data_IF_743109522026
#
_entry.id   IF_743109522026
#
_cell.length_a   1.000
_cell.length_b   1.000
_cell.length_c   1.000
_cell.angle_alpha   90.00
_cell.angle_beta   90.00
_cell.angle_gamma   90.00
#
_symmetry.space_group_name_H-M   'P 1'
#
loop_
_entity.id
_entity.type
_entity.pdbx_description
1 polymer ?
#
# COMPACT_ATOMS: atom_id res chain seq x y z
N UNK A 1 6.92 -13.59 -8.49
CA UNK A 1 7.58 -12.58 -7.50
C UNK A 1 6.18 -12.09 -6.48
N UNK A 2 6.30 -12.13 -5.53
CA UNK A 2 5.36 -11.61 -4.61
C UNK A 2 5.56 -10.19 -4.28
N UNK A 3 5.43 -9.31 -4.74
CA UNK A 3 6.27 -8.42 -4.12
C UNK A 3 5.06 -7.67 -3.28
N UNK A 4 5.75 -7.05 -2.01
CA UNK A 4 5.31 -6.71 -0.77
C UNK A 4 5.05 -4.89 -1.23
N UNK A 5 5.37 -4.78 -2.36
CA UNK A 5 5.38 -3.25 -2.85
C UNK A 5 4.08 -2.32 -3.22
N UNK A 6 3.90 -2.06 -2.10
CA UNK A 6 2.86 -0.83 -2.27
C UNK A 6 2.90 0.17 -3.67
N UNK A 7 2.38 -0.29 -4.94
CA UNK A 7 2.32 0.45 -5.58
C UNK A 7 2.66 -0.03 -6.66
N UNK A 8 3.88 -0.77 -6.58
CA UNK A 8 5.08 -1.11 -6.99
C UNK A 8 4.51 -2.23 -8.52
N UNK A 9 3.42 -2.98 -8.24
CA UNK A 9 2.92 -3.57 -9.28
C UNK A 9 2.35 -3.17 -10.16
N UNK A 10 1.57 -2.42 -10.14
CA UNK A 10 0.71 -1.44 -10.82
C UNK A 10 2.19 -0.11 -12.04
N UNK A 11 2.57 -0.01 -11.58
CA UNK A 11 4.01 0.91 -11.80
C UNK A 11 5.02 0.00 -12.82
N UNK A 12 5.25 -1.13 -12.55
CA UNK A 12 5.92 -1.96 -13.44
C UNK A 12 5.02 -3.06 -14.52
N UNK A 13 4.02 -2.73 -13.88
CA UNK A 13 3.11 -3.28 -15.05
C UNK A 13 2.71 -2.26 -16.31
N UNK A 14 2.54 -1.26 -15.86
CA UNK A 14 2.31 0.07 -16.77
C UNK A 14 3.34 0.38 -17.59
N UNK A 15 4.53 -0.43 -17.14
CA UNK A 15 5.63 -0.07 -18.23
C UNK A 15 6.29 -1.01 -18.68
N UNK A 16 6.15 -2.46 -18.01
CA UNK A 16 6.76 -3.79 -19.05
C UNK A 16 5.59 -4.62 -19.26
N UNK A 17 5.45 -4.17 -20.56
CA UNK A 17 4.48 -4.87 -21.29
C UNK A 17 4.54 -6.53 -21.71
N UNK A 18 5.56 -7.16 -20.85
CA UNK A 18 5.76 -8.69 -21.15
C UNK A 18 5.42 -9.49 -19.77
N UNK A 19 4.56 -7.85 -18.72
CA UNK A 19 4.17 -8.55 -17.83
C UNK A 19 2.45 -9.36 -18.40
N UNK A 20 2.17 -10.68 -17.82
CA UNK A 20 1.13 -10.89 -18.69
C UNK A 20 -0.26 -10.81 -17.90
N UNK A 21 0.15 -11.00 -16.81
CA UNK A 21 -1.06 -11.15 -15.40
C UNK A 21 -0.28 -10.69 -13.86
N UNK A 22 -1.30 -10.46 -13.29
CA UNK A 22 -0.82 -9.05 -11.63
C UNK A 22 -2.03 -10.04 -10.79
N UNK A 23 -1.48 -10.19 -9.91
CA UNK A 23 -2.42 -10.42 -8.69
C UNK A 23 -2.02 -9.56 -7.54
N UNK A 24 -2.76 -8.67 -7.13
CA UNK A 24 -2.38 -7.21 -6.01
C UNK A 24 -3.30 -8.03 -5.16
N UNK A 25 -2.91 -7.96 -4.01
CA UNK A 25 -3.19 -8.18 -2.34
C UNK A 25 -3.20 -7.06 -2.13
N UNK A 26 -4.40 -6.26 -1.11
CA UNK A 26 -3.66 -5.74 -0.04
C UNK A 26 -3.46 -4.10 -0.54
N UNK A 27 -4.27 -4.17 -2.23
CA UNK A 27 -2.82 -2.72 -2.49
C UNK A 27 -2.94 -1.13 -1.80
N UNK A 28 -2.17 -0.54 -1.85
CA UNK A 28 -1.91 0.54 -0.63
C UNK A 28 -1.22 1.53 -1.82
N UNK A 29 -2.70 2.37 -1.99
CA UNK A 29 -1.98 4.10 -2.39
C UNK A 29 -1.24 4.70 -1.72
N UNK A 30 0.56 4.44 -2.14
CA UNK A 30 1.06 5.28 -0.74
C UNK A 30 1.04 7.18 -1.26
N UNK A 31 1.18 7.43 -3.18
CA UNK A 31 1.12 8.20 -3.50
C UNK A 31 -0.24 8.79 -2.81
N UNK A 32 -1.30 8.62 -3.04
CA UNK A 32 -2.53 9.10 -3.11
C UNK A 32 -2.40 9.72 -1.17
N UNK A 33 -2.33 8.48 -0.45
CA UNK A 33 -2.07 8.96 1.36
C UNK A 33 -1.33 9.72 1.37
N UNK A 34 0.26 10.02 1.81
CA UNK A 34 0.88 11.18 1.07
C UNK A 34 0.59 12.29 0.53
N UNK A 35 -0.16 12.13 -0.48
CA UNK A 35 -0.49 13.07 -0.95
C UNK A 35 -2.20 13.89 -0.85
N UNK A 36 -2.82 13.05 -0.04
CA UNK A 36 -4.22 13.54 0.13
C UNK A 36 -5.08 13.09 1.46
N UNK A 37 -4.32 12.37 2.54
CA UNK A 37 -4.08 11.66 3.72
C UNK A 37 -5.53 10.36 3.24
N UNK A 38 -5.65 9.68 4.67
CA UNK A 38 -6.99 9.09 4.22
C UNK A 38 -7.90 9.65 3.96
N UNK A 39 -8.93 8.44 2.76
CA UNK A 39 -10.28 9.02 2.53
C UNK A 39 -10.03 10.40 1.54
N UNK A 40 -8.83 11.29 1.27
CA UNK A 40 -8.90 11.62 0.90
C UNK A 40 -8.57 13.07 1.45
N UNK A 41 -8.77 13.03 2.74
CA UNK A 41 -8.68 14.07 3.91
C UNK A 41 -8.28 15.50 4.08
N UNK A 42 -7.04 15.36 3.18
CA UNK A 42 -6.00 17.06 3.07
C UNK A 42 -6.35 17.72 2.04
N UNK A 43 -6.55 18.72 1.99
CA UNK A 43 -6.24 19.59 0.94
C UNK A 43 -5.31 20.23 0.35
N UNK A 44 -5.21 21.24 -0.31
CA UNK A 44 -3.86 21.95 -1.00
C UNK A 44 -3.37 22.52 0.04
N UNK A 45 -4.02 23.19 0.76
CA UNK A 45 -3.34 23.88 1.88
C UNK A 45 -2.67 23.03 2.95
N UNK A 46 -3.30 22.30 3.49
CA UNK A 46 -2.73 20.99 4.77
C UNK A 46 -1.54 20.50 3.72
N UNK A 47 -1.54 20.08 2.52
CA UNK A 47 -0.32 19.65 1.82
C UNK A 47 0.87 20.25 1.41
N UNK A 48 0.51 22.05 1.39
CA UNK A 48 1.31 22.84 1.06
C UNK A 48 2.06 23.02 2.36
N UNK A 49 1.69 23.23 3.66
CA UNK A 49 1.78 23.14 5.33
C UNK A 49 2.83 21.10 5.42
N UNK A 50 2.51 20.58 4.84
CA UNK A 50 2.84 19.74 4.91
C UNK A 50 4.57 19.33 4.55
N UNK A 51 4.54 20.11 3.26
CA UNK A 51 5.87 20.29 1.90
C UNK A 51 6.28 21.33 2.84
N UNK A 52 6.15 22.48 3.28
CA UNK A 52 6.78 23.59 4.45
C UNK A 52 7.81 22.98 5.40
N UNK A 53 6.84 21.49 5.90
CA UNK A 53 7.68 21.12 7.45
C UNK A 53 8.37 19.69 6.99
N UNK A 54 8.18 18.98 5.57
CA UNK A 54 9.08 17.86 5.24
C UNK A 54 10.38 18.90 4.36
N UNK A 55 10.51 20.22 3.73
CA UNK A 55 11.25 20.69 3.66
C UNK A 55 11.93 21.36 4.52
N UNK A 56 11.68 21.86 5.73
CA UNK A 56 12.53 21.62 6.67
C UNK A 56 13.29 21.13 7.26
N UNK A 57 12.78 20.02 7.56
CA UNK A 57 13.15 18.99 7.93
C UNK A 57 14.61 18.25 6.86
N UNK A 58 14.20 18.29 5.42
CA UNK A 58 15.21 18.12 4.81
C UNK A 58 16.75 18.54 5.09
N UNK A 59 16.25 20.11 5.14
CA UNK A 59 17.14 21.02 5.60
C UNK A 59 18.37 20.71 7.03
N UNK A 60 17.29 20.40 7.87
CA UNK A 60 17.83 19.64 9.35
C UNK A 60 18.99 18.78 8.61
N UNK A 61 18.01 17.73 8.35
CA UNK A 61 19.04 16.28 8.09
C UNK A 61 20.16 16.82 6.91
N UNK A 62 20.27 17.77 6.00
CA UNK A 62 21.71 17.52 5.43
C UNK A 62 22.51 18.56 6.58
N UNK A 63 21.62 19.63 7.32
CA UNK A 63 22.93 19.91 8.19
C UNK A 63 23.58 19.10 9.56
N UNK A 64 22.61 17.99 9.64
CA UNK A 64 22.95 17.61 10.93
C UNK A 64 23.51 15.69 10.13
N UNK A 65 23.81 15.35 9.04
CA UNK A 65 24.13 14.10 8.44
C UNK A 65 23.82 13.25 8.69
N UNK A 66 22.38 13.29 9.09
CA UNK A 66 21.54 12.28 9.62
C UNK A 66 20.13 12.23 8.72
N UNK A 67 19.53 11.35 8.68
CA UNK A 67 17.79 11.37 8.17
C UNK A 67 16.77 10.84 9.69
N UNK A 68 16.10 12.45 9.93
CA UNK A 68 15.03 11.70 10.57
C UNK A 68 14.14 11.05 10.37
N UNK A 69 13.67 9.80 11.35
CA UNK A 69 12.85 8.75 11.09
C UNK A 69 11.64 9.18 11.40
N UNK A 70 10.78 9.08 10.76
CA UNK A 70 9.05 8.97 10.62
C UNK A 70 8.93 7.59 11.70
N UNK A 71 7.67 7.57 12.50
CA UNK A 71 7.50 6.39 13.23
C UNK A 71 6.65 5.21 12.26
N UNK A 72 6.95 4.22 12.34
CA UNK A 72 5.98 3.14 11.31
C UNK A 72 4.86 2.89 12.85
N UNK A 73 4.61 1.79 12.70
CA UNK A 73 3.67 1.27 13.42
C UNK A 73 3.86 2.09 15.05
N UNK A 74 3.15 2.46 15.84
CA UNK A 74 3.39 2.63 17.22
C UNK A 74 4.01 1.99 18.02
N UNK A 75 4.96 2.20 19.20
CA UNK A 75 5.44 0.83 20.37
C UNK A 75 5.83 1.90 21.32
N UNK A 76 5.19 2.14 22.44
CA UNK A 76 3.56 1.26 22.84
C UNK A 76 2.26 2.00 22.01
N UNK A 77 1.65 1.06 21.78
CA UNK A 77 0.17 1.12 20.80
C UNK A 77 -0.44 1.74 22.03
N UNK A 78 -1.31 3.15 21.31
CA UNK A 78 -2.12 4.23 22.41
C UNK A 78 -3.25 3.04 22.88
N UNK A 79 -4.14 3.71 23.41
CA UNK A 79 -5.62 3.02 23.93
C UNK A 79 -6.24 3.47 22.94
N UNK A 80 -6.33 4.25 22.26
CA UNK A 80 -7.57 4.58 21.84
C UNK A 80 -7.22 4.90 19.81
N UNK A 81 -6.08 4.25 20.35
CA UNK A 81 -5.67 3.41 18.45
C UNK A 81 -6.86 3.20 17.42
N UNK A 82 -6.60 3.43 16.38
CA UNK A 82 -7.98 3.20 15.82
C UNK A 82 -7.94 1.58 15.15
N UNK A 83 -9.01 0.67 14.89
CA UNK A 83 -8.53 -0.82 14.75
C UNK A 83 -7.50 -1.17 14.13
N UNK A 84 -7.56 -0.41 12.72
CA UNK A 84 -6.59 -0.90 11.59
C UNK A 84 -5.01 -0.68 12.19
N UNK A 85 -4.86 0.80 12.94
CA UNK A 85 -3.35 0.38 13.51
C UNK A 85 -3.12 -0.73 14.60
N UNK A 86 -3.99 -1.06 15.52
CA UNK A 86 -3.94 -2.07 16.74
C UNK A 86 -3.64 -3.29 15.56
N UNK A 87 -4.56 -3.61 14.05
CA UNK A 87 -4.58 -4.71 13.60
C UNK A 87 -2.86 -4.60 12.90
N UNK A 88 -2.11 -3.82 12.96
CA UNK A 88 -1.16 -3.61 12.22
C UNK A 88 0.04 -3.71 13.27
N UNK A 89 -0.28 -3.58 14.52
CA UNK A 89 0.87 -3.62 15.58
C UNK A 89 1.04 -4.98 15.75
N UNK A 90 -0.65 -5.84 16.04
CA UNK A 90 -0.96 -6.92 16.22
C UNK A 90 0.63 -8.10 15.18
N UNK A 91 0.28 -7.62 14.23
CA UNK A 91 1.39 -8.22 12.84
C UNK A 91 2.62 -7.84 13.56
N UNK A 92 2.79 -6.56 13.14
CA UNK A 92 4.15 -6.25 12.87
C UNK A 92 5.21 -6.03 14.22
N UNK A 93 4.20 -5.93 15.38
CA UNK A 93 5.02 -5.71 16.43
C UNK A 93 5.25 -7.02 17.41
N UNK A 94 4.73 -7.87 17.28
CA UNK A 94 4.85 -9.28 17.57
C UNK A 94 5.36 -10.17 16.65
N UNK A 95 5.85 -11.80 17.84
CA UNK A 95 5.81 -12.61 16.12
C UNK A 95 5.45 -12.80 15.39
N UNK A 96 4.03 -12.53 15.20
CA UNK A 96 3.27 -13.20 14.32
C UNK A 96 3.85 -12.57 12.70
N UNK A 97 4.38 -11.16 12.41
CA UNK A 97 4.98 -10.98 11.17
C UNK A 97 6.22 -9.45 12.03
N UNK A 98 6.96 -9.66 12.73
CA UNK A 98 7.87 -8.81 13.68
C UNK A 98 9.23 -9.49 12.06
N UNK A 99 9.63 -8.70 11.97
CA UNK A 99 10.82 -8.71 11.19
C UNK A 99 12.05 -7.65 11.40
N UNK A 100 13.31 -7.58 12.07
CA UNK A 100 14.31 -6.71 12.13
C UNK A 100 14.46 -5.54 10.72
N UNK A 101 14.08 -6.28 9.59
CA UNK A 101 14.30 -5.49 8.41
C UNK A 101 12.99 -4.85 7.80
N UNK A 102 11.93 -4.74 8.66
CA UNK A 102 10.74 -4.08 8.72
C UNK A 102 10.84 -3.00 8.47
N UNK A 103 10.84 -1.60 8.60
CA UNK A 103 10.40 -0.49 8.43
C UNK A 103 9.07 -0.49 9.45
N UNK A 104 7.94 -1.45 9.33
CA UNK A 104 6.91 -1.15 10.13
C UNK A 104 7.50 -1.83 10.97
N UNK A 105 7.85 -3.11 11.42
CA UNK A 105 8.18 -3.06 13.01
C UNK A 105 9.12 -1.98 13.80
N UNK A 106 10.45 -1.32 13.18
CA UNK A 106 11.69 -0.80 13.70
C UNK A 106 11.06 1.03 13.54
N UNK A 107 9.98 1.46 12.81
CA UNK A 107 9.91 2.81 12.59
C UNK A 107 10.84 3.27 11.69
N UNK A 108 11.80 2.64 10.77
CA UNK A 108 13.03 3.45 10.27
C UNK A 108 12.62 3.80 8.81
N UNK A 109 11.10 4.30 8.62
CA UNK A 109 10.89 5.59 7.34
C UNK A 109 12.08 6.92 7.74
N UNK A 110 12.42 7.19 6.61
CA UNK A 110 12.57 8.76 6.27
C UNK A 110 11.62 9.16 6.15
N UNK A 111 11.51 10.46 7.22
CA UNK A 111 10.64 11.56 7.61
C UNK A 111 10.00 12.34 6.10
N UNK A 112 11.33 12.46 5.02
CA UNK A 112 11.29 13.51 3.92
C UNK A 112 10.71 12.60 2.48
N UNK A 113 10.62 10.83 2.75
CA UNK A 113 10.35 10.13 1.85
C UNK A 113 9.08 10.31 1.24
N UNK A 114 8.21 11.22 2.22
CA UNK A 114 6.43 11.45 1.79
C UNK A 114 6.68 12.59 0.44
N UNK A 115 7.65 13.28 0.39
CA UNK A 115 8.17 14.30 -0.67
C UNK A 115 8.27 13.41 -1.88
N UNK A 116 8.69 12.97 -1.72
CA UNK A 116 8.66 11.58 -3.35
C UNK A 116 7.20 11.31 -3.95
N UNK A 117 6.62 10.46 -2.61
CA UNK A 117 5.17 10.50 -2.94
C UNK A 117 3.89 10.77 -3.09
N UNK A 118 4.44 11.80 -2.70
CA UNK A 118 3.51 13.46 -2.52
C UNK A 118 3.43 13.62 -4.26
N UNK A 119 5.01 13.44 -4.97
CA UNK A 119 4.68 14.50 -6.32
C UNK A 119 4.64 13.23 -7.19
N UNK A 120 4.61 11.80 -7.21
CA UNK A 120 4.64 10.68 -8.40
C UNK A 120 3.47 9.95 -8.25
N UNK A 121 2.42 10.41 -8.79
CA UNK A 121 0.79 9.57 -8.68
C UNK A 121 0.99 8.24 -8.79
N UNK A 122 1.35 7.19 -8.27
CA UNK A 122 1.40 5.35 -9.03
C UNK A 122 0.64 5.05 -9.92
N UNK A 123 -0.61 5.57 -9.94
CA UNK A 123 -1.74 5.03 -10.50
C UNK A 123 -2.44 5.85 -11.75
N UNK A 124 -1.18 7.04 -12.20
CA UNK A 124 -1.74 7.96 -13.60
C UNK A 124 -2.14 7.37 -14.85
N UNK A 125 -1.13 5.95 -15.30
CA UNK A 125 -1.43 5.77 -16.28
C UNK A 125 -2.13 3.90 -15.43
N UNK A 126 -2.45 3.48 -14.68
CA UNK A 126 -2.95 2.38 -14.50
C UNK A 126 -4.16 2.34 -15.83
N UNK A 127 -5.24 2.92 -16.22
CA UNK A 127 -6.01 3.40 -17.53
C UNK A 127 -5.28 2.26 -18.56
N UNK A 128 -4.07 2.52 -18.73
CA UNK A 128 -3.28 1.88 -20.44
C UNK A 128 -2.90 0.34 -20.08
N UNK A 129 -2.96 -0.37 -18.53
CA UNK A 129 -3.05 -1.63 -18.48
C UNK A 129 -3.47 -2.31 -18.98
N UNK A 130 -3.06 -3.56 -19.87
CA UNK A 130 -3.66 -3.93 -21.09
C UNK A 130 -3.56 -5.51 -20.91
N UNK A 131 -2.92 -5.91 -19.87
CA UNK A 131 -2.34 -7.28 -19.34
C UNK A 131 -3.39 -8.08 -17.94
N UNK A 132 -3.24 -9.10 -17.81
CA UNK A 132 -4.51 -9.38 -16.78
C UNK A 132 -4.20 -8.62 -15.16
N UNK A 133 -5.27 -8.57 -14.78
CA UNK A 133 -5.47 -7.95 -13.52
C UNK A 133 -6.22 -8.61 -12.59
N UNK A 134 -6.18 -9.42 -11.53
CA UNK A 134 -6.64 -9.48 -10.26
C UNK A 134 -6.17 -8.82 -8.90
N UNK A 135 -7.78 -7.88 -8.86
CA UNK A 135 -6.90 -7.13 -7.35
C UNK A 135 -8.07 -7.65 -6.31
N UNK A 136 -7.18 -8.45 -4.90
CA UNK A 136 -7.95 -9.14 -3.68
C UNK A 136 -7.47 -7.86 -2.53
N UNK A 137 -9.22 -7.95 -1.91
CA UNK A 137 -8.35 -6.67 -0.72
C UNK A 137 -10.08 -7.14 0.48
N UNK A 138 -9.84 -6.82 1.54
CA UNK A 138 -10.37 -7.68 3.04
C UNK A 138 -11.47 -6.51 2.62
N UNK A 139 -12.90 -6.85 3.22
CA UNK A 139 -14.32 -5.94 3.23
C UNK A 139 -13.73 -5.20 4.37
N UNK A 140 -13.11 -5.35 5.70
CA UNK A 140 -13.26 -4.71 6.99
C UNK A 140 -11.79 -3.62 6.76
N UNK A 141 -10.63 -3.75 5.94
CA UNK A 141 -9.51 -3.21 5.73
C UNK A 141 -10.13 -1.81 5.43
N UNK A 142 -9.54 -1.00 6.36
CA UNK A 142 -9.40 0.52 6.15
C UNK A 142 -9.20 1.07 4.85
N UNK A 143 -7.89 0.35 3.75
CA UNK A 143 -7.31 0.51 2.80
C UNK A 143 -8.11 0.33 1.16
N UNK A 144 -9.34 -0.50 1.91
CA UNK A 144 -10.41 -1.13 0.43
C UNK A 144 -10.43 -0.10 -0.53
N UNK A 145 -10.91 0.86 -0.53
CA UNK A 145 -11.12 2.12 -1.22
C UNK A 145 -9.86 2.37 -2.20
N UNK A 146 -8.70 1.99 -1.62
CA UNK A 146 -7.51 2.05 -3.10
C UNK A 146 -7.83 0.88 -3.88
N UNK A 147 -8.18 -0.16 -3.87
CA UNK A 147 -8.29 -0.91 -4.70
C UNK A 147 -9.49 -0.70 -5.24
N UNK A 148 -10.79 -0.28 -4.75
CA UNK A 148 -11.81 -0.41 -5.70
C UNK A 148 -12.04 1.13 -6.39
N UNK A 149 -11.31 2.01 -6.22
CA UNK A 149 -10.96 3.43 -6.96
C UNK A 149 -9.65 3.13 -8.34
N UNK A 150 -8.45 2.06 -8.07
CA UNK A 150 -7.52 1.74 -9.11
C UNK A 150 -8.18 0.77 -10.07
N UNK A 151 -8.94 -0.03 -9.20
CA UNK A 151 -10.00 -1.12 -10.45
C UNK A 151 -11.12 -0.13 -11.48
N UNK A 152 -11.59 0.93 -10.79
CA UNK A 152 -12.71 1.54 -11.87
C UNK A 152 -11.44 2.49 -12.87
N UNK A 153 -10.20 2.56 -12.55
CA UNK A 153 -9.57 3.21 -13.99
C UNK A 153 -9.08 1.88 -14.67
N UNK A 154 -8.71 1.27 -14.41
CA UNK A 154 -8.61 -0.06 -15.06
C UNK A 154 -9.17 -0.31 -16.33
N UNK A 155 -8.95 -0.80 -17.25
CA UNK A 155 -9.79 -0.91 -18.80
C UNK A 155 -9.73 -2.31 -19.08
N UNK A 156 -10.97 -3.08 -19.72
CA UNK A 156 -10.58 -4.16 -20.54
C UNK A 156 -11.48 -4.81 -19.76
N UNK A 157 -11.73 -6.38 -20.25
CA UNK A 157 -12.33 -7.56 -19.65
C UNK A 157 -11.79 -8.76 -19.06
N UNK A 158 -10.45 -8.57 -19.16
CA UNK A 158 -9.22 -9.56 -18.58
C UNK A 158 -9.07 -8.72 -17.06
N UNK A 159 -10.22 -7.75 -16.63
CA UNK A 159 -9.96 -6.78 -14.82
C UNK A 159 -10.77 -7.35 -13.86
N UNK A 160 -10.29 -8.12 -12.60
CA UNK A 160 -10.95 -8.52 -11.79
C UNK A 160 -10.78 -8.03 -10.40
N UNK A 161 -11.77 -7.44 -9.40
CA UNK A 161 -11.62 -7.36 -8.51
C UNK A 161 -12.52 -8.67 -7.43
N UNK A 162 -11.48 -8.32 -6.45
CA UNK A 162 -12.29 -10.10 -5.42
C UNK A 162 -12.35 -9.13 -3.70
N UNK A 163 -13.31 -8.84 -3.82
CA UNK A 163 -13.32 -8.48 -2.16
C UNK A 163 -14.00 -9.77 -1.43
N UNK A 164 -12.92 -9.95 -0.45
CA UNK A 164 -13.16 -11.03 1.32
C UNK A 164 -13.50 -10.53 1.83
N UNK A 165 -14.92 -11.16 2.19
CA UNK A 165 -15.78 -11.14 3.34
C UNK A 165 -15.37 -10.97 4.94
N UNK A 166 -15.86 -10.24 5.02
CA UNK A 166 -15.15 -9.99 6.70
C UNK A 166 -13.57 -9.99 7.33
N UNK A 167 -12.73 -10.00 6.19
CA UNK A 167 -11.25 -9.90 6.04
C UNK A 167 -10.75 -8.43 6.72
N UNK A 168 -10.03 -8.28 7.66
CA UNK A 168 -8.96 -7.31 7.25
C UNK A 168 -7.81 -7.17 6.45
N UNK A 169 -7.22 -5.70 6.76
CA UNK A 169 -6.00 -5.78 5.88
C UNK A 169 -5.05 -6.80 6.03
N UNK A 170 -4.66 -7.19 7.45
CA UNK A 170 -3.39 -7.74 7.67
C UNK A 170 -3.82 -9.41 7.54
N UNK A 171 -5.06 -9.44 7.26
CA UNK A 171 -5.63 -10.88 7.90
C UNK A 171 -4.80 -11.78 6.26
N UNK A 172 -4.54 -10.96 4.87
CA UNK A 172 -4.17 -11.28 3.38
C UNK A 172 -2.71 -11.31 3.65
N UNK A 173 -2.09 -11.60 4.30
CA UNK A 173 -0.91 -11.50 4.91
C UNK A 173 0.01 -12.70 4.82
N UNK A 174 -0.29 -13.34 5.81
CA UNK A 174 0.24 -14.65 6.30
C UNK A 174 -0.92 -15.93 6.36
N UNK A 175 -2.41 -15.75 6.05
CA UNK A 175 -3.35 -16.38 5.71
C UNK A 175 -3.46 -17.15 7.52
N UNK A 176 -3.05 -16.67 8.34
CA UNK A 176 -3.40 -17.02 10.10
C UNK A 176 -4.96 -17.12 9.63
N UNK A 177 -6.09 -16.19 9.05
CA UNK A 177 -6.96 -16.42 8.85
C UNK A 177 -7.63 -17.45 8.17
N UNK A 178 -6.78 -17.92 7.20
CA UNK A 178 -7.49 -19.23 6.29
C UNK A 178 -8.40 -18.35 4.81
N UNK A 179 -8.18 -17.11 4.79
CA UNK A 179 -9.08 -16.58 3.70
C UNK A 179 -8.49 -16.09 2.83
N UNK A 180 -6.97 -16.28 2.29
CA UNK A 180 -6.72 -16.27 1.08
C UNK A 180 -6.78 -16.75 0.13
N UNK A 181 -7.28 -16.41 -0.94
CA UNK A 181 -7.73 -17.58 -1.77
C UNK A 181 -6.85 -18.20 -3.08
N UNK A 182 -6.18 -18.94 -2.60
CA UNK A 182 -4.48 -19.18 -3.39
C UNK A 182 -5.68 -20.01 -4.72
N UNK A 183 -6.79 -21.03 -4.55
CA UNK A 183 -6.92 -21.82 -6.14
C UNK A 183 -7.51 -20.59 -7.10
N UNK A 184 -8.00 -19.41 -6.53
CA UNK A 184 -8.90 -17.98 -7.17
C UNK A 184 -7.57 -17.66 -8.07
N UNK A 185 -6.26 -17.36 -7.04
CA UNK A 185 -4.84 -16.98 -7.74
C UNK A 185 -4.41 -17.71 -8.72
N UNK A 186 -4.55 -19.06 -8.54
CA UNK A 186 -3.62 -20.02 -9.40
C UNK A 186 -4.44 -20.28 -10.41
N UNK A 187 -5.82 -20.14 -10.26
CA UNK A 187 -7.15 -20.40 -11.73
C UNK A 187 -6.93 -19.07 -12.41
N UNK A 188 -6.40 -17.92 -11.96
CA UNK A 188 -5.84 -16.92 -12.67
C UNK A 188 -4.89 -16.69 -13.28
N UNK A 189 -4.00 -17.14 -12.82
CA UNK A 189 -2.83 -17.10 -13.57
C UNK A 189 -2.92 -18.29 -14.65
N UNK A 190 -3.27 -19.28 -14.51
CA UNK A 190 -3.34 -20.48 -15.11
C UNK A 190 -4.27 -20.20 -16.67
N UNK A 191 -5.36 -19.05 -16.77
CA UNK A 191 -5.78 -18.81 -17.40
C UNK A 191 -5.19 -17.76 -18.41
N UNK A 192 -4.08 -17.35 -18.03
CA UNK A 192 -3.90 -15.83 -18.34
C UNK A 192 -2.24 -15.69 -19.12
N UNK A 193 -1.65 -16.63 -18.20
CA UNK A 193 -0.21 -17.31 -18.80
C UNK A 193 -0.12 -18.38 -19.76
N UNK A 194 -0.68 -18.33 -20.62
CA UNK A 194 -0.11 -19.25 -22.14
C UNK A 194 -0.08 -18.39 -23.11
#
# INVERSE_FOLDING_TARGET
YASRGLGDVYKRQAIDTRIKATVASTMYDMSRVNANGYFDAMDADARYELRKQLNAQRTADAKNGSYALAGGVPDPLPDDAPGFVKDYYNYYKTPRGYHKRSLNSNGGWNTTSALSFINMPLLAYSGEIRSAVLMIHGEKAHSRYFSEDAFKKLKGDNKELMIIPGASHVDLYDNQAGVIPFGKIEQFFQGHLK
#
